data_IF_904321595808
#
_entry.id   IF_904321595808
#
_cell.length_a   1.000
_cell.length_b   1.000
_cell.length_c   1.000
_cell.angle_alpha   90.00
_cell.angle_beta   90.00
_cell.angle_gamma   90.00
#
_symmetry.space_group_name_H-M   'P 1'
#
loop_
_entity.id
_entity.type
_entity.pdbx_description
1 polymer ?
#
# COMPACT_ATOMS: atom_id res chain seq x y z
N UNK A 1 2.04 1.57 -27.43
CA UNK A 1 3.47 1.35 -26.66
C UNK A 1 3.22 -0.27 -25.68
N UNK A 2 3.45 -0.92 -25.57
CA UNK A 2 3.74 -2.06 -24.58
C UNK A 2 4.12 -1.68 -22.96
N UNK A 3 3.63 -2.04 -22.26
CA UNK A 3 4.39 -1.18 -21.14
C UNK A 3 5.50 -2.17 -20.75
N UNK A 4 6.07 -1.36 -19.89
CA UNK A 4 7.60 -2.37 -19.93
C UNK A 4 7.42 -3.45 -18.44
N UNK A 5 8.01 -4.53 -18.50
CA UNK A 5 7.84 -5.23 -17.14
C UNK A 5 7.88 -4.90 -16.21
N UNK A 6 9.10 -4.01 -15.88
CA UNK A 6 9.73 -3.13 -14.60
C UNK A 6 8.54 -2.26 -14.28
N UNK A 7 7.78 -1.61 -14.92
CA UNK A 7 6.98 -0.54 -14.40
C UNK A 7 5.34 -1.13 -13.76
N UNK A 8 5.21 -2.66 -14.52
CA UNK A 8 3.87 -3.23 -14.40
C UNK A 8 4.54 -4.39 -12.97
N UNK A 9 5.40 -4.20 -12.80
CA UNK A 9 6.13 -4.82 -11.13
C UNK A 9 6.30 -3.97 -10.01
N UNK A 10 6.47 -2.58 -10.59
CA UNK A 10 5.83 -1.64 -9.46
C UNK A 10 4.96 -1.55 -8.88
N UNK A 11 3.72 -1.92 -10.24
CA UNK A 11 2.42 -1.56 -9.99
C UNK A 11 2.04 -2.82 -9.34
N UNK A 12 2.88 -3.88 -9.47
CA UNK A 12 2.03 -5.29 -8.97
C UNK A 12 2.88 -4.82 -7.30
N UNK A 13 3.12 -4.33 -7.13
CA UNK A 13 3.99 -4.31 -5.34
C UNK A 13 2.79 -3.28 -4.53
N UNK A 14 2.26 -2.23 -5.39
CA UNK A 14 1.01 -1.12 -5.11
C UNK A 14 -0.34 -2.46 -4.51
N UNK A 15 -0.53 -2.91 -5.80
CA UNK A 15 -1.40 -3.87 -5.84
C UNK A 15 -1.43 -5.16 -4.57
N UNK A 16 -0.11 -5.92 -4.22
CA UNK A 16 0.14 -6.52 -3.04
C UNK A 16 -0.23 -5.63 -1.77
N UNK A 17 0.40 -4.11 -2.01
CA UNK A 17 0.26 -3.37 -0.53
C UNK A 17 -1.40 -3.23 -0.43
N UNK A 18 -2.50 -2.91 -1.22
CA UNK A 18 -3.54 -2.87 -1.48
C UNK A 18 -4.24 -4.52 -0.64
N UNK A 19 -4.06 -5.40 -1.15
CA UNK A 19 -4.68 -6.71 -0.82
C UNK A 19 -4.22 -6.85 0.68
N UNK A 20 -2.98 -6.52 1.45
CA UNK A 20 -2.24 -6.88 2.56
C UNK A 20 -3.33 -5.93 3.16
N UNK A 21 -3.54 -4.75 2.98
CA UNK A 21 -4.28 -3.61 3.38
C UNK A 21 -6.06 -4.45 3.88
N UNK A 22 -6.49 -5.03 2.89
CA UNK A 22 -7.49 -5.72 3.33
C UNK A 22 -7.58 -7.05 3.86
N UNK A 23 -6.57 -7.76 3.95
CA UNK A 23 -6.43 -8.55 4.89
C UNK A 23 -6.00 -7.95 6.11
N UNK A 24 -5.60 -7.32 6.69
CA UNK A 24 -5.35 -6.67 7.83
C UNK A 24 -6.36 -6.26 8.34
N UNK A 25 -7.20 -5.44 7.60
CA UNK A 25 -8.64 -4.81 7.65
C UNK A 25 -9.11 -5.64 7.86
N UNK A 26 -9.66 -6.53 8.03
CA UNK A 26 -10.28 -8.45 8.36
C UNK A 26 -9.36 -8.75 9.39
N UNK A 27 -7.98 -8.69 9.81
CA UNK A 27 -7.71 -9.59 10.86
C UNK A 27 -7.97 -8.60 12.11
N UNK A 28 -7.62 -6.95 11.63
CA UNK A 28 -8.25 -6.38 13.00
C UNK A 28 -9.72 -6.64 13.28
N UNK A 29 -10.68 -6.35 12.34
CA UNK A 29 -12.31 -7.04 12.75
C UNK A 29 -12.50 -8.63 13.60
N UNK A 30 -11.61 -9.40 13.34
CA UNK A 30 -12.10 -10.59 13.83
C UNK A 30 -10.72 -10.42 15.57
N UNK A 31 -10.30 -8.91 15.68
CA UNK A 31 -9.27 -8.94 17.11
C UNK A 31 -7.94 -9.82 16.90
N UNK A 32 -7.41 -10.12 15.48
CA UNK A 32 -6.48 -11.07 15.30
C UNK A 32 -4.93 -10.00 15.04
N UNK A 33 -4.97 -9.04 16.34
CA UNK A 33 -3.67 -8.64 16.19
C UNK A 33 -2.39 -9.20 15.51
N UNK A 34 -1.98 -10.32 15.81
CA UNK A 34 -0.58 -10.88 15.54
C UNK A 34 -0.51 -11.04 13.69
N UNK A 35 -1.94 -11.50 12.97
CA UNK A 35 -2.26 -11.64 11.67
C UNK A 35 -2.27 -9.90 11.60
N UNK A 36 -3.07 -9.09 12.12
CA UNK A 36 -2.79 -7.95 11.33
C UNK A 36 -1.70 -7.24 11.37
N UNK A 37 -1.08 -7.31 12.60
CA UNK A 37 0.56 -6.82 12.80
C UNK A 37 1.35 -7.10 11.40
N UNK A 38 1.33 -8.71 11.33
CA UNK A 38 1.77 -9.52 10.10
C UNK A 38 1.51 -8.07 8.81
N UNK A 39 0.34 -8.25 8.44
CA UNK A 39 0.04 -7.60 7.44
C UNK A 39 0.40 -6.44 7.09
N UNK A 40 0.41 -5.63 8.18
CA UNK A 40 0.91 -3.83 8.43
C UNK A 40 2.35 -4.05 8.32
N UNK A 41 3.30 -5.16 8.04
CA UNK A 41 4.78 -5.14 8.37
C UNK A 41 4.55 -5.21 6.51
N UNK A 42 4.06 -6.58 6.06
CA UNK A 42 4.21 -6.44 4.91
C UNK A 42 4.12 -5.59 3.77
N UNK A 43 2.48 -4.41 3.92
CA UNK A 43 1.94 -3.52 3.25
C UNK A 43 3.05 -2.08 3.31
N UNK A 44 4.33 -2.48 4.02
CA UNK A 44 5.59 -1.83 4.33
C UNK A 44 6.52 -1.93 3.08
N UNK A 45 6.80 -3.25 3.16
CA UNK A 45 7.49 -3.87 2.58
C UNK A 45 7.40 -3.89 0.72
N UNK A 46 5.55 -3.92 0.71
CA UNK A 46 5.21 -3.78 -0.55
C UNK A 46 6.10 -2.63 -1.01
N UNK A 47 5.30 -1.56 -0.05
CA UNK A 47 5.60 -0.18 -0.96
C UNK A 47 6.95 0.60 -0.46
N UNK A 48 8.01 -0.04 -0.17
CA UNK A 48 9.62 0.19 -0.10
C UNK A 48 10.05 -0.25 -1.21
N UNK A 49 9.05 -1.37 -2.12
CA UNK A 49 9.62 -2.02 -3.19
C UNK A 49 8.86 -1.47 -4.73
N UNK A 50 7.89 -0.78 -4.44
CA UNK A 50 6.95 -0.29 -5.19
C UNK A 50 7.54 1.30 -5.85
N UNK A 51 8.59 1.60 -5.87
CA UNK A 51 9.53 3.03 -5.96
C UNK A 51 8.22 4.13 -5.77
N UNK A 52 7.98 4.34 -4.91
CA UNK A 52 6.53 5.12 -4.99
C UNK A 52 7.25 6.71 -5.01
N UNK A 53 6.29 8.08 -5.80
CA UNK A 53 6.72 9.37 -5.07
C UNK A 53 6.59 9.50 -3.77
N UNK A 54 7.69 10.22 -3.42
CA UNK A 54 8.28 10.18 -1.89
C UNK A 54 7.30 10.82 -1.06
N UNK A 55 5.77 11.79 -1.65
CA UNK A 55 4.68 12.46 -1.21
C UNK A 55 3.33 11.01 -0.70
N UNK A 56 3.47 10.57 -1.54
CA UNK A 56 2.66 9.26 -1.93
C UNK A 56 3.13 8.50 -0.92
N UNK A 57 4.28 7.91 -0.84
CA UNK A 57 4.85 7.29 0.68
C UNK A 57 4.55 7.40 2.06
N UNK A 58 4.81 9.00 1.84
CA UNK A 58 4.47 9.69 3.30
C UNK A 58 3.73 9.56 3.55
N UNK A 59 1.82 9.73 3.00
CA UNK A 59 0.55 10.00 2.85
C UNK A 59 0.58 8.34 2.96
N UNK A 60 0.44 7.14 2.60
CA UNK A 60 -0.01 6.01 2.81
C UNK A 60 0.88 5.36 3.97
N UNK A 61 1.91 5.73 4.36
CA UNK A 61 3.11 5.34 5.46
C UNK A 61 2.19 6.23 6.90
N UNK A 62 1.55 7.04 6.76
CA UNK A 62 0.68 7.66 8.01
C UNK A 62 -0.84 6.94 8.08
N UNK A 63 -1.19 6.36 7.35
CA UNK A 63 -1.97 5.28 7.32
C UNK A 63 -1.60 4.06 8.04
N UNK A 64 -0.69 3.61 7.71
CA UNK A 64 0.07 2.21 8.10
C UNK A 64 0.18 2.57 9.92
N UNK A 65 0.88 3.91 9.69
CA UNK A 65 1.24 3.94 11.86
C UNK A 65 -0.15 4.20 12.16
N UNK A 66 -1.20 4.82 11.77
CA UNK A 66 -2.46 5.15 12.42
C UNK A 66 -3.08 3.72 12.60
N UNK A 67 -3.29 2.84 11.59
CA UNK A 67 -3.88 1.73 11.96
C UNK A 67 -3.29 0.88 12.89
N UNK A 68 -1.83 1.00 13.05
CA UNK A 68 -1.06 -0.31 14.17
C UNK A 68 -1.22 0.16 14.99
N UNK A 69 -1.71 1.60 15.41
CA UNK A 69 -1.57 2.16 17.17
C UNK A 69 -3.20 1.97 17.19
N UNK A 70 -3.92 1.62 15.95
CA UNK A 70 -5.17 0.74 16.59
C UNK A 70 -5.29 -0.87 16.98
N UNK A 71 -4.60 -1.13 16.13
CA UNK A 71 -3.98 -2.79 16.04
C UNK A 71 -3.70 -3.57 17.17
N UNK A 72 -2.64 -1.88 17.99
CA UNK A 72 -1.67 -2.53 19.05
C UNK A 72 -3.12 -2.61 20.81
N UNK A 73 -4.01 -1.42 20.20
CA UNK A 73 -5.17 -1.22 21.05
C UNK A 73 -5.98 -2.22 20.94
N UNK A 74 -6.16 -3.44 20.31
CA UNK A 74 -6.97 -4.24 19.82
C UNK A 74 -8.38 -3.29 19.99
N UNK A 75 -8.67 -2.12 19.11
CA UNK A 75 -9.26 -1.29 18.30
C UNK A 75 -9.60 -1.16 17.08
N UNK A 76 -11.30 -1.67 16.55
CA UNK A 76 -11.45 -2.15 15.61
C UNK A 76 -11.32 -0.83 14.38
N UNK A 77 -11.02 0.13 14.89
CA UNK A 77 -10.94 1.73 14.39
C UNK A 77 -9.81 1.40 13.18
N UNK A 78 -8.55 0.43 13.49
CA UNK A 78 -7.94 0.31 12.47
C UNK A 78 -8.35 0.37 11.24
N UNK A 79 -9.40 -0.50 10.84
CA UNK A 79 -10.58 0.16 9.36
C UNK A 79 -10.71 1.38 8.98
N UNK A 80 -10.44 2.18 9.17
CA UNK A 80 -10.92 3.59 9.00
C UNK A 80 -9.48 4.11 8.41
N UNK A 81 -8.60 3.81 8.91
CA UNK A 81 -7.07 4.23 8.42
C UNK A 81 -6.70 3.27 7.70
N UNK A 82 -6.94 2.08 7.43
CA UNK A 82 -6.79 0.85 6.39
C UNK A 82 -8.26 1.09 5.33
N UNK A 83 -8.73 1.07 5.53
CA UNK A 83 -9.77 2.46 4.25
C UNK A 83 -9.54 3.48 3.39
N UNK A 84 -8.89 4.40 4.00
CA UNK A 84 -8.30 5.28 3.72
C UNK A 84 -7.17 4.89 2.47
N UNK A 85 -6.14 4.04 3.43
CA UNK A 85 -4.64 3.63 2.50
C UNK A 85 -5.47 2.67 0.94
N UNK A 86 -6.13 2.23 1.30
CA UNK A 86 -7.35 0.93 -0.31
C UNK A 86 -7.70 2.15 -0.86
N UNK A 87 -8.45 3.32 -0.58
CA UNK A 87 -8.88 3.95 -1.45
C UNK A 87 -7.32 4.40 -2.43
N UNK A 88 -6.73 5.19 -1.65
CA UNK A 88 -5.50 5.96 -2.39
C UNK A 88 -4.80 4.79 -3.42
N UNK A 89 -4.62 3.77 -2.80
CA UNK A 89 -3.75 2.38 -3.66
C UNK A 89 -4.34 1.74 -4.70
N UNK A 90 -5.75 2.19 -5.07
CA UNK A 90 -6.70 2.29 -6.26
C UNK A 90 -6.33 2.95 -6.94
N UNK A 91 -5.96 4.03 -6.83
CA UNK A 91 -5.48 4.92 -7.63
C UNK A 91 -4.39 4.74 -8.07
N UNK A 92 -3.41 4.62 -7.28
CA UNK A 92 -2.11 4.79 -7.15
C UNK A 92 -1.18 3.79 -8.33
N UNK A 93 -1.87 2.44 -7.96
CA UNK A 93 -1.81 1.51 -9.38
C UNK A 93 -1.73 1.86 -10.39
N UNK A 94 -2.51 2.39 -11.10
CA UNK A 94 -2.79 3.00 -12.44
C UNK A 94 -1.39 4.32 -12.90
N UNK A 95 -1.46 4.97 -11.95
CA UNK A 95 -0.77 6.11 -11.93
C UNK A 95 0.95 5.67 -12.02
N UNK A 96 1.57 4.50 -11.14
CA UNK A 96 2.51 4.34 -11.20
C UNK A 96 3.01 3.79 -12.51
N UNK A 97 2.02 2.87 -12.86
CA UNK A 97 2.11 2.50 -14.33
C UNK A 97 2.78 3.41 -15.27
N UNK A 98 1.67 4.24 -15.28
CA UNK A 98 2.20 5.49 -16.42
C UNK A 98 3.04 6.32 -15.96
N UNK A 99 3.19 6.95 -14.98
CA UNK A 99 4.48 7.76 -14.55
C UNK A 99 5.81 7.28 -14.77
N UNK A 100 6.20 5.97 -14.72
CA UNK A 100 7.05 5.09 -14.78
C UNK A 100 7.48 5.09 -16.46
N UNK A 101 6.44 4.77 -16.95
CA UNK A 101 6.42 4.68 -18.56
C UNK A 101 7.08 5.98 -19.15
N UNK A 102 6.43 7.10 -18.28
CA UNK A 102 6.94 8.65 -19.21
C UNK A 102 8.08 8.73 -18.35
N UNK A 103 8.55 8.71 -17.30
CA UNK A 103 9.93 8.70 -17.03
C UNK A 103 10.67 8.28 -17.90
N UNK A 104 10.82 6.94 -18.24
CA UNK A 104 11.48 5.98 -19.13
C UNK A 104 11.52 6.83 -20.57
N UNK A 105 10.71 7.44 -21.00
CA UNK A 105 10.57 8.34 -22.62
C UNK A 105 11.15 9.42 -21.80
N UNK A 106 12.34 10.07 -21.31
CA UNK A 106 12.37 10.94 -21.13
C UNK A 106 14.19 11.31 -20.37
N UNK A 107 14.30 9.79 -20.76
CA UNK A 107 15.96 9.58 -20.08
C UNK A 107 16.73 9.08 -21.81
N UNK A 108 15.31 8.41 -22.33
CA UNK A 108 16.16 8.12 -23.53
C UNK A 108 16.01 9.39 -25.08
#
# INVERSE_FOLDING_TARGET
MPISKECLEKAYHVYEAHEYAHAASTSALKKDKKSADRYLTLMRQELEAADLPREALEDLGKDIVEAAQWVEREKTEAVWALGRFLDKTKELMFETVITCECRKLKEE
#
